data_IF_551392956616
#
_entry.id   IF_551392956616
#
_cell.length_a   1.000
_cell.length_b   1.000
_cell.length_c   1.000
_cell.angle_alpha   90.00
_cell.angle_beta   90.00
_cell.angle_gamma   90.00
#
_symmetry.space_group_name_H-M   'P 1'
#
loop_
_entity.id
_entity.type
_entity.pdbx_description
1 polymer ?
#
# COMPACT_ATOMS: atom_id res chain seq x y z
N UNK A 1 40.99 40.70 -9.43
CA UNK A 1 40.74 39.34 -8.83
C UNK A 1 39.17 38.46 -8.82
N UNK A 2 39.40 37.40 -9.50
CA UNK A 2 38.11 36.84 -10.20
C UNK A 2 37.12 36.56 -8.59
N UNK A 3 35.81 36.69 -8.52
CA UNK A 3 35.25 36.22 -7.62
C UNK A 3 34.63 34.85 -7.94
N UNK A 4 34.75 33.52 -7.32
CA UNK A 4 34.37 32.60 -7.26
C UNK A 4 32.89 32.68 -6.67
N UNK A 5 31.35 32.63 -7.28
CA UNK A 5 30.76 32.05 -6.71
C UNK A 5 30.29 30.81 -6.55
N UNK A 6 30.51 30.23 -4.75
CA UNK A 6 29.93 29.07 -4.33
C UNK A 6 28.79 28.47 -4.28
N UNK A 7 28.24 28.11 -5.50
CA UNK A 7 26.44 27.51 -5.65
C UNK A 7 26.67 26.26 -4.46
N UNK A 8 26.03 27.04 -3.41
CA UNK A 8 25.23 26.20 -2.09
C UNK A 8 24.23 25.36 -2.81
N UNK A 9 24.32 23.77 -3.52
CA UNK A 9 23.28 23.00 -3.96
C UNK A 9 22.39 23.15 -2.19
N UNK A 10 21.54 23.48 -2.18
CA UNK A 10 20.38 23.29 -1.19
C UNK A 10 20.22 21.96 -1.41
N UNK A 11 20.61 20.37 -0.71
CA UNK A 11 19.68 19.36 -0.68
C UNK A 11 18.49 19.90 0.11
N UNK A 12 17.37 19.85 -0.83
CA UNK A 12 16.04 19.95 0.08
C UNK A 12 15.92 18.35 0.00
N UNK A 13 16.03 17.99 0.92
CA UNK A 13 15.16 16.66 1.46
C UNK A 13 13.79 16.61 1.03
N UNK A 14 13.69 16.35 0.01
CA UNK A 14 12.13 15.93 -0.84
C UNK A 14 11.94 15.07 0.44
N UNK A 15 9.98 15.16 0.45
CA UNK A 15 9.18 14.62 1.68
C UNK A 15 9.43 12.97 1.83
N UNK A 16 9.93 12.60 3.40
CA UNK A 16 10.87 11.30 3.34
C UNK A 16 9.36 10.61 2.49
N UNK A 17 9.69 9.70 1.30
CA UNK A 17 8.70 8.90 1.20
C UNK A 17 7.97 8.34 2.47
N UNK A 18 6.49 8.71 2.26
CA UNK A 18 6.16 8.09 2.98
C UNK A 18 5.84 6.82 3.44
N UNK A 19 6.78 6.64 4.62
CA UNK A 19 7.01 4.44 4.75
C UNK A 19 6.26 3.95 4.61
N UNK A 20 6.11 3.36 3.59
CA UNK A 20 5.22 2.38 2.86
C UNK A 20 4.88 1.56 4.06
N UNK A 21 3.82 0.14 3.48
CA UNK A 21 3.60 -0.63 4.17
C UNK A 21 4.24 -1.90 3.40
N UNK A 22 5.27 -2.08 2.73
CA UNK A 22 5.84 -3.61 2.43
C UNK A 22 5.64 -4.67 2.80
N UNK A 23 5.57 -4.82 4.25
CA UNK A 23 5.18 -6.43 4.11
C UNK A 23 3.60 -6.62 5.16
N UNK A 24 3.20 -7.53 5.91
CA UNK A 24 2.44 -7.81 6.65
C UNK A 24 3.33 -7.51 8.31
N UNK A 25 2.72 -6.90 9.02
CA UNK A 25 2.98 -6.23 9.76
C UNK A 25 3.72 -5.05 10.08
N UNK A 26 3.72 -4.15 8.87
CA UNK A 26 4.94 -3.26 8.54
C UNK A 26 6.18 -3.55 8.54
N UNK A 27 6.83 -4.23 9.51
CA UNK A 27 7.99 -4.68 9.96
C UNK A 27 8.33 -5.94 10.30
N UNK A 28 9.47 -6.62 10.54
CA UNK A 28 9.79 -7.83 10.60
C UNK A 28 9.64 -8.73 12.15
N UNK A 29 9.18 -7.31 13.05
CA UNK A 29 9.01 -7.29 14.57
C UNK A 29 7.22 -7.15 14.48
N UNK A 30 6.78 -7.05 13.33
CA UNK A 30 5.34 -6.98 12.98
C UNK A 30 4.66 -6.39 14.23
N UNK A 31 5.05 -4.78 14.30
CA UNK A 31 4.96 -3.98 14.79
C UNK A 31 3.21 -3.48 14.81
N UNK A 32 3.08 -3.25 13.48
CA UNK A 32 1.74 -2.63 13.26
C UNK A 32 1.91 -1.28 13.10
N UNK A 33 3.18 -0.65 13.38
CA UNK A 33 2.61 0.95 13.93
C UNK A 33 4.21 1.68 12.58
N UNK A 34 3.65 2.65 12.30
CA UNK A 34 3.57 3.52 11.33
C UNK A 34 4.70 4.90 12.00
N UNK A 35 5.70 4.76 12.36
CA UNK A 35 5.89 5.95 13.06
C UNK A 35 6.64 7.19 12.05
N UNK A 36 6.54 6.99 10.43
CA UNK A 36 6.41 7.98 9.65
C UNK A 36 5.40 8.41 9.20
N UNK A 37 4.53 8.38 9.71
CA UNK A 37 2.61 8.69 9.46
C UNK A 37 2.65 9.65 10.48
N UNK A 38 2.49 11.38 10.27
CA UNK A 38 2.36 12.72 10.87
C UNK A 38 0.94 13.54 10.70
N UNK A 39 0.34 13.13 9.58
CA UNK A 39 -0.37 13.77 8.53
C UNK A 39 -1.62 13.84 9.34
N UNK A 40 -2.43 12.51 10.05
CA UNK A 40 -3.48 12.41 10.61
C UNK A 40 -3.18 11.98 11.89
N UNK A 41 -4.11 12.70 12.80
CA UNK A 41 -4.16 12.66 14.16
C UNK A 41 -5.15 12.93 14.74
N UNK A 42 -5.39 12.67 16.11
CA UNK A 42 -6.77 13.40 16.89
C UNK A 42 -7.51 14.56 16.87
N UNK A 43 -6.92 15.46 16.73
CA UNK A 43 -7.35 16.54 16.01
C UNK A 43 -8.04 16.46 14.28
N UNK A 44 -7.36 15.97 13.43
CA UNK A 44 -8.08 15.90 12.15
C UNK A 44 -8.97 14.61 11.63
N UNK A 45 -8.55 13.89 12.39
CA UNK A 45 -9.37 12.29 12.24
C UNK A 45 -10.69 12.04 11.77
N UNK A 46 -11.40 13.64 12.73
CA UNK A 46 -13.02 13.31 12.51
C UNK A 46 -13.58 13.95 11.25
N UNK A 47 -12.50 14.69 10.34
CA UNK A 47 -12.55 15.36 8.77
C UNK A 47 -12.21 14.20 7.83
N UNK A 48 -11.89 13.35 8.27
CA UNK A 48 -11.46 12.27 6.46
C UNK A 48 -12.79 11.43 6.26
N UNK A 49 -12.63 11.64 5.31
CA UNK A 49 -13.58 10.70 4.01
C UNK A 49 -12.92 9.78 3.19
N UNK A 50 -13.65 8.72 2.58
CA UNK A 50 -12.99 8.22 1.75
C UNK A 50 -12.74 8.49 0.37
N UNK A 51 -11.48 8.39 0.16
CA UNK A 51 -10.61 8.72 -1.14
C UNK A 51 -11.08 7.98 -2.35
N UNK A 52 -11.36 6.85 -2.06
CA UNK A 52 -11.70 6.29 -2.88
C UNK A 52 -12.13 4.27 -2.48
N UNK A 53 -12.37 3.25 -3.24
CA UNK A 53 -13.08 2.13 -3.08
C UNK A 53 -12.45 1.27 -4.12
N UNK A 54 -12.57 -0.19 -4.44
CA UNK A 54 -12.51 -1.02 -5.34
C UNK A 54 -13.57 -2.11 -4.65
N UNK A 55 -14.34 -2.39 -5.37
CA UNK A 55 -15.22 -3.49 -5.41
C UNK A 55 -14.33 -5.08 -5.58
N UNK A 56 -14.18 -5.63 -4.88
CA UNK A 56 -13.71 -7.21 -5.28
C UNK A 56 -14.97 -8.12 -5.56
N UNK A 57 -14.85 -9.51 -6.22
CA UNK A 57 -15.49 -9.90 -6.54
C UNK A 57 -16.05 -11.03 -4.99
N UNK A 58 -15.04 -11.14 -3.96
CA UNK A 58 -15.30 -11.71 -2.85
C UNK A 58 -14.33 -11.12 -1.81
N UNK A 59 -14.36 -11.57 -1.02
CA UNK A 59 -13.67 -11.11 0.41
C UNK A 59 -12.13 -10.82 0.41
N UNK A 60 -11.61 -10.08 0.78
CA UNK A 60 -10.44 -9.66 1.40
C UNK A 60 -9.94 -9.75 2.77
N UNK A 61 -9.35 -10.69 3.13
CA UNK A 61 -9.40 -10.82 4.59
C UNK A 61 -7.30 -10.94 5.08
N UNK A 62 -6.69 -10.36 3.94
CA UNK A 62 -5.41 -10.11 4.42
C UNK A 62 -5.05 -8.18 4.66
N UNK A 63 -3.69 -8.22 5.13
CA UNK A 63 -3.55 -6.85 5.25
C UNK A 63 -2.90 -6.46 4.10
N UNK A 64 -3.10 -5.27 3.39
CA UNK A 64 -2.83 -4.73 2.40
C UNK A 64 -1.02 -4.32 2.30
N UNK A 65 -0.45 -4.64 1.33
CA UNK A 65 1.18 -3.80 0.96
C UNK A 65 1.38 -2.38 0.59
N UNK A 66 1.77 -1.61 0.69
CA UNK A 66 2.42 -0.68 -0.03
C UNK A 66 3.70 -0.59 -0.70
N UNK A 67 4.16 -0.33 -1.48
CA UNK A 67 5.68 -0.11 -1.80
C UNK A 67 5.41 0.92 -3.14
N UNK A 68 6.17 2.11 -3.19
CA UNK A 68 6.20 3.09 -4.57
C UNK A 68 4.94 3.59 -5.06
N UNK A 69 3.59 4.17 -4.20
CA UNK A 69 2.75 4.33 -4.59
C UNK A 69 1.68 3.26 -5.45
N UNK A 70 2.13 1.82 -4.67
CA UNK A 70 1.38 1.04 -5.07
C UNK A 70 0.85 0.07 -4.18
N UNK A 71 -0.42 -0.31 -3.93
CA UNK A 71 -1.37 -0.69 -3.31
C UNK A 71 -1.40 -2.64 -3.73
N UNK A 72 -0.74 -3.27 -3.08
CA UNK A 72 -1.03 -4.65 -3.31
C UNK A 72 -2.09 -5.39 -2.47
N UNK A 73 -3.12 -6.31 -2.93
CA UNK A 73 -3.81 -7.16 -2.21
C UNK A 73 -4.48 -8.21 -2.48
N UNK A 74 -4.65 -9.24 -1.95
CA UNK A 74 -5.30 -10.68 -2.58
C UNK A 74 -7.11 -10.97 -2.09
N UNK A 75 -7.58 -11.40 -2.96
CA UNK A 75 -8.84 -11.52 -2.90
C UNK A 75 -9.30 -12.43 -2.94
N UNK A 76 -10.45 -13.29 -1.97
CA UNK A 76 -11.11 -14.83 -2.06
C UNK A 76 -11.47 -14.30 -3.99
N UNK A 77 -11.59 -13.47 -4.25
CA UNK A 77 -12.11 -13.89 -6.11
C UNK A 77 -11.12 -14.65 -7.09
N UNK A 78 -9.75 -15.09 -6.24
CA UNK A 78 -8.82 -16.05 -6.62
C UNK A 78 -7.76 -14.67 -7.28
N UNK A 79 -8.41 -13.43 -7.83
CA UNK A 79 -7.64 -11.87 -8.10
C UNK A 79 -6.23 -11.90 -6.92
N UNK A 80 -5.01 -11.57 -7.26
CA UNK A 80 -4.50 -10.48 -6.67
C UNK A 80 -4.04 -9.34 -7.37
N UNK A 81 -4.19 -8.18 -6.78
CA UNK A 81 -4.50 -6.99 -7.33
C UNK A 81 -3.43 -6.11 -7.30
N UNK A 82 -2.86 -5.25 -8.18
CA UNK A 82 -2.15 -4.14 -8.01
C UNK A 82 -2.86 -2.74 -7.74
N UNK A 83 -3.00 -2.09 -7.40
CA UNK A 83 -3.44 -0.70 -7.21
C UNK A 83 -2.78 0.59 -7.47
N UNK A 84 -3.24 1.74 -7.71
CA UNK A 84 -2.83 2.82 -7.84
C UNK A 84 -3.20 3.31 -6.64
N UNK A 85 -2.14 3.60 -5.70
CA UNK A 85 -2.43 4.00 -4.22
C UNK A 85 -3.21 5.35 -3.73
N UNK A 86 -3.19 6.77 -5.14
CA UNK A 86 -4.01 7.63 -4.99
C UNK A 86 -5.25 7.60 -5.54
N UNK A 87 -5.17 6.90 -6.73
CA UNK A 87 -6.69 6.71 -7.35
C UNK A 87 -7.63 5.57 -7.15
N UNK A 88 -7.06 4.45 -6.39
CA UNK A 88 -7.69 3.38 -6.18
C UNK A 88 -8.02 2.25 -7.45
N UNK A 89 -7.12 2.97 -8.69
CA UNK A 89 -7.09 2.31 -9.61
C UNK A 89 -6.40 1.28 -10.13
N UNK A 90 -7.17 -0.12 -10.42
CA UNK A 90 -6.05 -1.16 -10.88
C UNK A 90 -5.32 -1.18 -12.39
N UNK A 91 -4.02 -1.13 -11.36
CA UNK A 91 -2.85 -0.91 -12.67
C UNK A 91 -2.56 -2.80 -13.15
N UNK A 92 -2.95 -3.59 -12.58
CA UNK A 92 -3.12 -4.79 -12.88
C UNK A 92 -3.97 -5.50 -12.15
N UNK A 93 -4.00 -6.93 -12.33
CA UNK A 93 -4.83 -8.26 -11.70
C UNK A 93 -4.20 -9.56 -12.20
N UNK A 94 -3.62 -10.26 -11.70
CA UNK A 94 -3.53 -11.70 -11.79
C UNK A 94 -4.50 -12.72 -11.30
N UNK A 95 -4.82 -14.00 -11.93
CA UNK A 95 -5.86 -15.13 -11.38
C UNK A 95 -3.98 -15.77 -10.53
N UNK A 96 -4.41 -16.09 -9.27
CA UNK A 96 -3.64 -16.79 -8.56
C UNK A 96 -4.04 -18.25 -8.04
N UNK A 97 -5.44 -18.60 -7.94
CA UNK A 97 -6.01 -19.86 -7.86
C UNK A 97 -7.20 -19.79 -8.77
N UNK A 98 -7.81 -21.10 -8.98
CA UNK A 98 -8.82 -21.28 -9.77
C UNK A 98 -10.48 -21.35 -9.11
N UNK A 99 -11.52 -21.18 -9.38
CA UNK A 99 -12.47 -21.17 -8.57
C UNK A 99 -12.90 -22.60 -8.23
N UNK A 100 -12.26 -23.82 -8.95
CA UNK A 100 -12.68 -24.66 -8.37
C UNK A 100 -11.76 -25.22 -7.16
N UNK A 101 -10.75 -24.40 -6.33
CA UNK A 101 -9.98 -24.99 -5.32
C UNK A 101 -8.84 -25.45 -5.94
N UNK A 102 -7.45 -25.48 -5.04
CA UNK A 102 -6.90 -26.80 -5.34
C UNK A 102 -6.95 -27.91 -4.83
N UNK A 103 -6.86 -29.10 -5.60
CA UNK A 103 -7.53 -30.01 -5.23
C UNK A 103 -6.29 -31.02 -4.10
N UNK A 104 -5.24 -29.88 -4.06
CA UNK A 104 -4.55 -30.12 -2.27
C UNK A 104 -4.95 -29.91 -1.21
N UNK A 105 -5.74 -28.68 -1.54
CA UNK A 105 -6.12 -28.44 -0.01
C UNK A 105 -7.91 -27.74 -0.27
N UNK A 106 -8.05 -28.69 -0.26
CA UNK A 106 -9.92 -29.13 -0.04
C UNK A 106 -11.07 -28.48 0.93
N UNK A 107 -10.28 -27.83 2.10
CA UNK A 107 -10.86 -27.30 2.88
C UNK A 107 -10.61 -25.58 2.88
N UNK A 108 -10.05 -25.40 2.17
CA UNK A 108 -9.93 -23.70 1.56
C UNK A 108 -10.80 -23.43 0.41
N UNK A 109 -12.10 -23.84 0.63
CA UNK A 109 -13.02 -22.88 -0.15
C UNK A 109 -13.84 -21.65 0.09
N UNK A 110 -13.73 -20.96 -0.68
CA UNK A 110 -13.83 -19.59 -0.99
C UNK A 110 -16.00 -19.56 -0.74
#
# INVERSE_FOLDING_TARGET
MKLLAVLLIGVTSGPALAAGWPMYGHDLRQSRFNAGETLIGSQNVGSLHQAWFLSTGGPVTATPAEVGGVVYVGSWDHNFYALDATTGAVKWKVTVATPQGDPKFPGIQS
#
